data_IF_948574426613
#
_entry.id   IF_948574426613
#
_cell.length_a   1.000
_cell.length_b   1.000
_cell.length_c   1.000
_cell.angle_alpha   90.00
_cell.angle_beta   90.00
_cell.angle_gamma   90.00
#
_symmetry.space_group_name_H-M   'P 1'
#
loop_
_entity.id
_entity.type
_entity.pdbx_description
1 polymer ?
#
# COMPACT_ATOMS: atom_id res chain seq x y z
N UNK A 1 2.27 -7.10 42.17
CA UNK A 1 2.18 -7.59 40.53
C UNK A 1 1.22 -7.01 40.20
N UNK A 2 1.63 -6.31 39.15
CA UNK A 2 0.47 -5.26 38.21
C UNK A 2 0.18 -6.31 37.15
N UNK A 3 -1.38 -6.36 36.88
CA UNK A 3 -2.50 -7.10 36.21
C UNK A 3 -1.90 -6.71 34.44
N UNK A 4 -1.92 -7.86 34.20
CA UNK A 4 -1.68 -7.60 32.43
C UNK A 4 -2.70 -7.73 32.13
N UNK A 5 -3.87 -6.76 32.21
CA UNK A 5 -4.97 -6.20 31.14
C UNK A 5 -4.91 -6.76 29.86
N UNK A 6 -5.58 -7.54 29.61
CA UNK A 6 -5.34 -8.14 28.13
C UNK A 6 -6.91 -7.33 27.73
N UNK A 7 -6.86 -6.17 27.21
CA UNK A 7 -7.59 -5.34 25.90
C UNK A 7 -7.54 -5.94 24.89
N UNK A 8 -8.58 -5.92 24.07
CA UNK A 8 -8.54 -7.28 22.73
C UNK A 8 -8.06 -6.14 21.49
N UNK A 9 -6.87 -7.25 20.80
CA UNK A 9 -6.80 -6.38 19.19
C UNK A 9 -7.66 -5.31 18.07
N UNK A 10 -7.40 -4.00 19.30
CA UNK A 10 -7.82 -3.09 18.23
C UNK A 10 -6.40 -2.05 17.56
N UNK A 11 -6.68 -2.76 15.90
CA UNK A 11 -5.32 -2.10 14.90
C UNK A 11 -4.88 -0.61 15.60
N UNK A 12 -3.98 -0.47 15.72
CA UNK A 12 -3.10 0.90 16.29
C UNK A 12 -3.64 1.76 15.19
N UNK A 13 -4.23 3.18 15.36
CA UNK A 13 -4.30 3.98 14.63
C UNK A 13 -2.92 4.44 13.96
N UNK A 14 -2.60 5.15 12.99
CA UNK A 14 -1.33 5.61 12.12
C UNK A 14 -0.93 6.57 13.39
N UNK A 15 -1.87 7.51 14.09
CA UNK A 15 -1.60 8.39 14.78
C UNK A 15 -0.31 7.77 16.26
N UNK A 16 -1.23 6.66 16.63
CA UNK A 16 -0.74 6.04 17.81
C UNK A 16 0.10 4.91 17.57
N UNK A 17 0.58 4.46 16.34
CA UNK A 17 1.88 3.96 15.99
C UNK A 17 2.69 4.79 16.14
N UNK A 18 2.64 5.96 15.00
CA UNK A 18 3.79 7.05 14.71
C UNK A 18 4.31 7.57 16.46
N UNK A 19 4.15 7.05 17.41
CA UNK A 19 3.73 7.85 18.96
C UNK A 19 4.38 6.92 19.75
N UNK A 20 4.63 5.86 19.14
CA UNK A 20 5.03 4.41 19.86
C UNK A 20 6.54 3.65 19.27
N UNK A 21 6.31 3.86 18.23
CA UNK A 21 7.61 3.46 17.09
C UNK A 21 8.37 4.53 16.75
N UNK A 22 9.78 5.16 17.12
CA UNK A 22 10.08 6.36 16.99
C UNK A 22 10.96 6.04 15.89
N UNK A 23 11.38 4.69 15.26
CA UNK A 23 12.32 3.90 14.37
C UNK A 23 11.02 5.01 13.15
N UNK A 24 12.00 6.01 12.88
CA UNK A 24 11.15 6.14 10.79
C UNK A 24 12.09 5.57 9.94
N UNK A 25 11.32 4.48 8.86
CA UNK A 25 11.51 4.36 8.09
C UNK A 25 13.03 5.17 7.12
N UNK A 26 13.99 4.59 6.98
CA UNK A 26 15.21 5.36 5.99
C UNK A 26 14.94 5.92 4.70
N UNK A 27 13.86 5.03 4.06
CA UNK A 27 12.96 5.28 3.04
C UNK A 27 12.31 5.96 2.98
N UNK A 28 11.16 6.56 4.07
CA UNK A 28 10.13 7.16 3.75
C UNK A 28 10.06 8.40 5.19
N UNK A 29 11.22 8.49 5.61
CA UNK A 29 11.62 9.93 6.49
C UNK A 29 11.23 11.02 5.99
N UNK A 30 12.04 11.02 5.06
CA UNK A 30 11.47 12.45 4.17
C UNK A 30 10.59 12.82 3.21
N UNK A 31 9.48 11.72 3.12
CA UNK A 31 8.60 11.59 2.02
C UNK A 31 7.55 12.96 2.86
N UNK A 32 7.29 14.01 2.18
CA UNK A 32 6.09 15.07 2.38
C UNK A 32 5.05 14.95 2.15
N UNK A 33 3.84 14.59 3.04
CA UNK A 33 2.44 14.27 2.89
C UNK A 33 1.82 15.43 2.01
N UNK A 34 0.64 15.57 1.45
CA UNK A 34 -0.20 14.63 0.82
C UNK A 34 0.74 13.91 -0.27
N UNK A 35 1.18 12.45 -0.72
CA UNK A 35 1.71 11.97 -2.01
C UNK A 35 0.55 12.34 -2.91
N UNK A 36 0.99 12.08 -4.50
CA UNK A 36 0.21 11.39 -5.60
C UNK A 36 0.96 10.52 -6.22
N UNK A 37 0.30 9.61 -6.78
CA UNK A 37 0.51 8.41 -7.43
C UNK A 37 0.35 9.17 -9.41
N UNK A 38 2.04 8.91 -9.63
CA UNK A 38 1.82 9.74 -10.96
C UNK A 38 1.63 8.09 -11.95
N UNK A 39 2.43 7.43 -11.66
CA UNK A 39 2.23 5.96 -12.89
C UNK A 39 2.40 4.54 -11.65
N UNK A 40 1.87 3.34 -12.70
CA UNK A 40 1.38 2.36 -11.78
C UNK A 40 1.50 1.20 -12.98
N UNK A 41 1.33 -0.05 -12.33
CA UNK A 41 1.65 -0.75 -13.07
C UNK A 41 1.62 -2.77 -12.68
N UNK A 42 1.33 -3.68 -13.34
CA UNK A 42 1.62 -4.77 -13.20
C UNK A 42 2.81 -5.00 -13.93
N UNK A 43 3.44 -6.33 -13.66
CA UNK A 43 4.44 -7.31 -14.21
C UNK A 43 3.81 -8.68 -14.88
N UNK A 44 4.34 -9.20 -15.69
CA UNK A 44 4.02 -10.31 -16.41
C UNK A 44 4.66 -11.39 -15.43
N UNK A 45 5.44 -11.57 -14.26
CA UNK A 45 6.09 -12.07 -13.61
C UNK A 45 5.14 -12.58 -12.65
N UNK A 46 3.81 -13.22 -13.09
CA UNK A 46 2.81 -13.48 -11.33
C UNK A 46 1.98 -12.84 -11.50
N UNK A 47 2.36 -11.29 -11.18
CA UNK A 47 1.52 -10.26 -10.94
C UNK A 47 2.45 -9.65 -9.52
N UNK A 48 3.49 -9.60 -9.87
CA UNK A 48 4.27 -7.66 -9.40
C UNK A 48 3.19 -7.01 -9.27
N UNK A 49 3.23 -6.01 -8.54
CA UNK A 49 2.70 -4.57 -8.42
C UNK A 49 3.79 -3.35 -8.40
N UNK A 50 3.59 -2.21 -9.19
CA UNK A 50 4.56 -1.26 -9.05
C UNK A 50 3.72 0.23 -8.92
N UNK A 51 4.08 1.06 -8.32
CA UNK A 51 3.59 2.44 -7.97
C UNK A 51 4.78 3.49 -8.11
N UNK A 52 4.50 4.62 -8.82
CA UNK A 52 5.32 5.68 -8.73
C UNK A 52 4.39 6.91 -8.00
N UNK A 53 5.52 7.12 -7.21
CA UNK A 53 4.22 8.73 -6.54
C UNK A 53 5.48 9.36 -6.09
N UNK A 54 4.65 10.93 -6.45
CA UNK A 54 5.72 11.81 -5.73
C UNK A 54 5.14 12.64 -4.28
N UNK A 55 5.79 13.19 -3.65
CA UNK A 55 5.45 14.07 -2.80
C UNK A 55 5.09 15.57 -2.30
N UNK A 56 4.68 16.29 -1.73
CA UNK A 56 4.27 17.11 -1.71
C UNK A 56 5.16 18.48 -2.16
N UNK A 57 6.47 18.75 -2.20
CA UNK A 57 7.68 18.79 -2.39
C UNK A 57 7.91 18.38 -4.28
N UNK A 58 7.20 17.47 -4.79
CA UNK A 58 7.45 17.19 -5.77
C UNK A 58 8.50 16.07 -6.33
N UNK A 59 9.38 15.42 -5.13
CA UNK A 59 9.95 14.76 -5.26
C UNK A 59 9.56 13.54 -5.28
N UNK A 60 10.29 12.21 -6.17
CA UNK A 60 9.84 11.13 -6.47
C UNK A 60 10.22 9.82 -5.69
N UNK A 61 9.29 8.88 -6.01
CA UNK A 61 9.41 7.49 -4.54
C UNK A 61 8.95 6.56 -5.97
N UNK A 62 9.28 5.51 -5.74
CA UNK A 62 9.17 4.16 -5.69
C UNK A 62 9.00 2.99 -5.28
N UNK A 63 7.84 2.41 -5.43
CA UNK A 63 7.72 1.04 -4.61
C UNK A 63 6.93 0.02 -5.21
N UNK A 64 7.53 -1.14 -5.04
CA UNK A 64 7.06 -2.36 -5.52
C UNK A 64 6.87 -3.22 -4.75
N UNK A 65 5.47 -4.09 -5.14
CA UNK A 65 5.08 -5.04 -4.10
C UNK A 65 5.44 -6.13 -5.16
N UNK A 66 6.49 -7.20 -4.70
CA UNK A 66 6.93 -8.53 -5.75
C UNK A 66 6.14 -9.43 -5.30
N UNK A 67 5.38 -9.67 -6.02
CA UNK A 67 4.85 -11.50 -5.85
C UNK A 67 5.70 -12.75 -6.53
N UNK A 68 5.95 -13.21 -4.91
CA UNK A 68 6.86 -14.47 -5.73
C UNK A 68 5.90 -15.95 -5.79
N UNK A 69 6.06 -16.70 -6.53
CA UNK A 69 4.83 -17.30 -6.98
C UNK A 69 4.70 -18.58 -5.88
N UNK A 70 5.18 -18.33 -5.00
CA UNK A 70 5.25 -19.21 -4.07
C UNK A 70 4.54 -18.36 -2.50
N UNK A 71 3.73 -17.12 -2.72
CA UNK A 71 3.05 -16.59 -1.70
C UNK A 71 3.15 -15.75 -0.88
N UNK A 72 4.46 -15.61 -0.80
CA UNK A 72 5.65 -14.94 -0.41
C UNK A 72 5.74 -13.40 -1.09
N UNK A 73 5.07 -12.47 -0.71
CA UNK A 73 4.91 -10.93 -1.65
C UNK A 73 5.95 -10.28 -0.72
N UNK A 74 6.89 -9.71 -1.27
CA UNK A 74 7.73 -8.69 -0.90
C UNK A 74 7.56 -7.59 -0.83
N UNK A 75 7.84 -6.68 -0.25
CA UNK A 75 7.72 -4.83 -0.31
C UNK A 75 8.98 -4.61 -0.58
N UNK A 76 9.35 -3.86 -1.65
CA UNK A 76 10.49 -3.20 -2.00
C UNK A 76 10.20 -1.64 -2.11
N UNK A 77 11.34 -0.89 -1.50
CA UNK A 77 11.47 0.73 -2.10
C UNK A 77 12.48 0.84 -2.76
N UNK A 78 12.94 1.98 -3.61
CA UNK A 78 13.71 2.32 -4.37
C UNK A 78 14.34 1.83 -5.82
N UNK A 79 12.89 1.19 -6.11
CA UNK A 79 13.23 0.55 -7.60
C UNK A 79 12.32 0.25 -8.13
N UNK A 80 12.11 0.67 -9.53
CA UNK A 80 10.55 0.44 -10.36
C UNK A 80 10.49 -0.89 -10.95
N UNK A 81 11.83 -1.61 -10.84
CA UNK A 81 12.16 -3.04 -10.84
C UNK A 81 11.79 -4.34 -9.62
N UNK A 82 11.11 -5.55 -9.93
CA UNK A 82 11.20 -6.72 -8.66
C UNK A 82 12.47 -7.27 -8.72
N UNK A 83 13.20 -6.74 -9.68
CA UNK A 83 14.56 -7.93 -9.37
C UNK A 83 15.48 -6.44 -8.57
N UNK A 84 15.77 -5.65 -8.50
CA UNK A 84 15.89 -4.35 -7.67
C UNK A 84 15.02 -3.69 -6.32
N UNK A 85 16.43 -3.30 -5.62
CA UNK A 85 15.82 -2.78 -4.09
C UNK A 85 15.90 -3.44 -3.24
N UNK A 86 16.01 -2.79 -1.47
CA UNK A 86 16.15 -3.76 -0.53
C UNK A 86 14.88 -4.42 0.39
N UNK A 87 15.01 -5.61 0.13
CA UNK A 87 13.52 -6.20 0.98
C UNK A 87 13.24 -5.66 1.72
N UNK A 88 12.24 -5.34 2.42
CA UNK A 88 11.42 -4.66 3.68
C UNK A 88 11.13 -6.21 3.98
N UNK A 89 11.00 -6.11 5.71
CA UNK A 89 10.55 -7.06 6.25
C UNK A 89 9.25 -7.17 6.69
N UNK A 90 8.41 -8.61 6.46
CA UNK A 90 7.01 -7.81 6.08
C UNK A 90 6.58 -7.58 7.68
N UNK A 91 5.89 -6.69 8.02
CA UNK A 91 5.84 -5.98 8.95
C UNK A 91 6.77 -4.88 9.58
N UNK A 92 7.61 -5.02 8.86
CA UNK A 92 8.69 -4.18 9.43
C UNK A 92 8.40 -2.37 9.38
N UNK A 93 9.34 -1.75 10.06
CA UNK A 93 9.02 -0.47 10.03
C UNK A 93 8.97 -0.01 9.04
N UNK A 94 9.25 0.03 7.69
CA UNK A 94 8.95 0.67 6.24
C UNK A 94 7.93 -0.25 5.95
N UNK A 95 7.56 -0.81 5.63
CA UNK A 95 6.04 -1.53 4.99
C UNK A 95 5.02 -0.88 5.88
N UNK A 96 5.56 -0.71 7.43
CA UNK A 96 4.21 -0.16 8.60
C UNK A 96 4.17 1.45 7.88
N UNK A 97 5.11 2.49 8.08
CA UNK A 97 4.87 3.36 7.68
C UNK A 97 4.47 3.58 6.10
N UNK A 98 4.64 3.07 4.97
CA UNK A 98 4.40 2.92 3.57
C UNK A 98 2.66 3.03 3.85
N UNK A 99 2.07 1.32 4.17
CA UNK A 99 0.68 1.55 4.62
C UNK A 99 0.08 2.42 5.43
N UNK A 100 0.41 2.76 6.60
CA UNK A 100 -0.11 4.07 7.10
C UNK A 100 -0.81 5.35 5.87
N UNK A 101 0.97 5.52 5.13
CA UNK A 101 0.76 6.52 4.41
C UNK A 101 -0.23 6.48 3.11
N UNK A 102 -0.15 5.26 3.15
CA UNK A 102 -1.75 4.21 2.11
C UNK A 102 -3.21 4.28 2.42
N UNK A 103 -3.04 4.26 3.67
CA UNK A 103 -4.42 4.48 4.61
C UNK A 103 -4.78 6.01 4.63
N UNK A 104 -3.34 7.18 5.04
CA UNK A 104 -3.82 8.64 4.97
C UNK A 104 -3.77 8.77 3.52
N UNK A 105 -4.16 8.55 2.71
CA UNK A 105 -4.08 8.90 1.16
C UNK A 105 -5.28 8.46 0.59
N UNK A 106 -5.40 6.91 0.67
CA UNK A 106 -6.62 6.84 0.51
C UNK A 106 -8.22 7.08 1.49
N UNK A 107 -7.80 7.51 2.77
CA UNK A 107 -8.74 8.50 3.06
C UNK A 107 -9.45 9.64 2.52
N UNK A 108 -8.46 10.49 1.92
CA UNK A 108 -8.50 11.81 1.45
C UNK A 108 -8.85 11.82 0.03
N UNK A 109 -8.58 10.77 -1.05
CA UNK A 109 -8.21 10.39 -2.26
C UNK A 109 -9.76 9.93 -2.27
N UNK A 110 -10.92 10.45 -3.37
CA UNK A 110 -12.07 10.52 -3.80
C UNK A 110 -11.79 8.70 -4.87
N UNK A 111 -11.26 9.34 -5.70
CA UNK A 111 -10.94 8.30 -6.90
C UNK A 111 -10.24 6.59 -5.85
N UNK A 112 -9.20 7.03 -5.03
CA UNK A 112 -9.06 5.54 -4.34
C UNK A 112 -10.84 4.80 -3.32
N UNK A 113 -11.20 5.71 -2.97
CA UNK A 113 -13.02 5.38 -2.32
C UNK A 113 -13.44 4.38 -4.03
N UNK A 114 -13.54 5.43 -4.84
CA UNK A 114 -13.94 4.32 -5.53
C UNK A 114 -13.44 3.02 -6.36
N UNK A 115 -11.81 2.83 -6.31
CA UNK A 115 -11.49 1.78 -6.72
C UNK A 115 -12.16 0.98 -5.21
N UNK A 116 -11.53 0.75 -3.98
CA UNK A 116 -12.19 0.42 -2.90
C UNK A 116 -13.52 -0.34 -2.95
N UNK A 117 -14.73 0.63 -3.53
CA UNK A 117 -15.91 0.15 -3.66
C UNK A 117 -15.84 -0.74 -5.07
N UNK A 118 -15.71 -0.52 -6.10
CA UNK A 118 -15.15 -1.74 -7.22
C UNK A 118 -14.56 -3.06 -7.10
N UNK A 119 -13.18 -2.52 -6.20
CA UNK A 119 -12.75 -4.22 -5.51
C UNK A 119 -13.87 -5.27 -4.52
N UNK A 120 -14.37 -4.15 -3.69
CA UNK A 120 -15.67 -5.07 -3.04
C UNK A 120 -16.59 -5.78 -4.05
N UNK A 121 -17.34 -4.74 -5.40
CA UNK A 121 -18.42 -5.23 -5.66
C UNK A 121 -17.83 -6.46 -6.53
N UNK A 122 -16.02 -6.56 -7.28
CA UNK A 122 -15.63 -7.88 -8.11
C UNK A 122 -16.13 -8.62 -7.09
N UNK A 123 -15.13 -9.07 -5.66
CA UNK A 123 -15.35 -9.85 -5.00
C UNK A 123 -16.67 -10.55 -4.42
N UNK A 124 -17.57 -9.48 -4.35
CA UNK A 124 -18.71 -10.17 -4.32
C UNK A 124 -19.24 -11.14 -5.10
N UNK A 125 -18.63 -10.69 -6.07
CA UNK A 125 -19.62 -11.40 -7.79
C UNK A 125 -18.38 -12.07 -8.33
N UNK A 126 -17.15 -12.60 -7.40
CA UNK A 126 -16.14 -13.55 -7.89
C UNK A 126 -15.80 -13.25 -9.03
N UNK A 127 -15.38 -11.90 -9.89
CA UNK A 127 -15.22 -11.42 -10.50
C UNK A 127 -13.87 -10.90 -10.62
N UNK A 128 -12.91 -10.58 -11.27
CA UNK A 128 -11.68 -10.03 -11.28
C UNK A 128 -11.76 -8.20 -12.08
N UNK A 129 -11.42 -7.67 -11.25
CA UNK A 129 -11.74 -6.03 -11.79
C UNK A 129 -10.86 -5.76 -12.89
N UNK A 130 -11.77 -5.87 -14.37
CA UNK A 130 -10.90 -5.41 -15.20
C UNK A 130 -10.53 -4.14 -15.15
N UNK A 131 -9.46 -3.26 -15.37
CA UNK A 131 -9.54 -2.38 -15.71
C UNK A 131 -10.25 -1.60 -16.05
N UNK A 132 -11.40 -2.27 -17.14
CA UNK A 132 -12.06 -1.55 -18.31
C UNK A 132 -13.16 -0.16 -17.88
N UNK A 133 -12.46 0.69 -17.35
CA UNK A 133 -13.13 2.04 -16.67
C UNK A 133 -12.88 2.52 -18.36
N UNK A 134 -14.52 3.34 -19.31
CA UNK A 134 -14.17 3.77 -20.45
C UNK A 134 -13.38 5.13 -20.68
N UNK A 135 -12.91 5.85 -19.40
CA UNK A 135 -12.01 6.61 -19.47
C UNK A 135 -10.86 6.61 -18.53
N UNK A 136 -10.19 5.40 -18.53
CA UNK A 136 -9.14 4.60 -17.52
C UNK A 136 -7.66 5.76 -18.30
N UNK A 137 -7.14 7.10 -17.36
CA UNK A 137 -5.92 7.89 -16.93
C UNK A 137 -5.16 6.48 -16.44
N UNK A 138 -3.96 7.15 -16.62
CA UNK A 138 -3.00 6.61 -16.44
C UNK A 138 -2.67 7.07 -14.78
N UNK A 139 -3.23 8.50 -14.13
CA UNK A 139 -3.00 8.76 -12.68
C UNK A 139 -4.31 7.63 -12.24
N UNK A 140 -5.57 7.37 -12.91
CA UNK A 140 -6.60 6.47 -12.11
C UNK A 140 -6.10 5.02 -12.30
N UNK A 141 -5.44 4.81 -13.03
CA UNK A 141 -4.78 3.16 -12.98
C UNK A 141 -4.20 3.19 -12.04
N UNK A 142 -3.10 4.52 -11.65
CA UNK A 142 -1.87 3.99 -10.64
C UNK A 142 -2.55 4.48 -9.15
N UNK A 143 -3.71 4.63 -9.23
CA UNK A 143 -3.96 4.79 -7.82
C UNK A 143 -5.00 3.60 -7.73
N UNK A 144 -5.74 2.70 -8.81
CA UNK A 144 -6.28 1.65 -8.44
C UNK A 144 -5.10 0.41 -7.98
N UNK A 145 -3.99 0.64 -8.59
CA UNK A 145 -2.58 -0.41 -8.37
C UNK A 145 -1.76 -0.04 -7.08
N UNK A 146 -2.22 1.27 -6.63
CA UNK A 146 -1.64 1.82 -5.19
C UNK A 146 -3.01 1.33 -4.07
N UNK A 147 -3.61 1.12 -4.44
CA UNK A 147 -5.16 0.27 -4.12
C UNK A 147 -5.00 -0.94 -3.89
N UNK A 148 -4.84 -1.34 -4.53
CA UNK A 148 -4.39 -3.23 -4.53
C UNK A 148 -2.71 -3.16 -3.56
N UNK A 149 -1.96 -2.75 -3.75
CA UNK A 149 -0.79 -2.97 -3.26
C UNK A 149 -1.36 -2.73 -1.05
N UNK A 150 -1.76 -1.60 -1.06
CA UNK A 150 -2.64 -1.31 0.01
C UNK A 150 -3.42 -2.56 0.69
N UNK A 151 -4.10 -3.14 0.11
CA UNK A 151 -4.74 -4.29 0.28
C UNK A 151 -4.09 -5.10 0.80
N UNK A 152 -3.50 -5.74 -0.26
CA UNK A 152 -1.91 -6.81 0.14
C UNK A 152 -1.40 -6.91 1.58
N UNK A 153 -0.47 -5.35 1.58
CA UNK A 153 0.29 -5.17 2.89
C UNK A 153 -1.09 -5.11 4.08
N UNK A 154 -2.28 -5.02 4.16
CA UNK A 154 -3.36 -4.88 5.00
C UNK A 154 -3.51 -6.23 5.41
N UNK A 155 -3.89 -7.39 4.47
CA UNK A 155 -3.51 -8.97 4.76
C UNK A 155 -2.50 -9.17 5.41
N UNK A 156 -1.17 -9.22 5.01
CA UNK A 156 -0.09 -9.74 5.31
C UNK A 156 0.22 -9.13 6.97
N UNK A 157 -0.03 -8.31 7.44
CA UNK A 157 -0.12 -7.25 8.58
C UNK A 157 -1.66 -7.87 9.40
N UNK A 158 -2.28 -8.86 8.99
CA UNK A 158 -3.14 -9.59 9.63
C UNK A 158 -4.23 -8.25 9.96
N UNK A 159 -4.47 -7.15 9.27
CA UNK A 159 -5.30 -6.23 9.14
C UNK A 159 -6.84 -6.36 8.34
N UNK A 160 -7.68 -6.35 8.54
CA UNK A 160 -9.36 -6.10 7.43
C UNK A 160 -8.99 -5.79 6.60
N UNK A 161 -8.76 -6.27 4.82
CA UNK A 161 -8.83 -5.64 3.89
C UNK A 161 -9.58 -4.94 3.76
N UNK A 162 -9.67 -4.09 2.56
CA UNK A 162 -10.73 -3.15 2.37
C UNK A 162 -12.27 -3.57 1.68
N UNK A 163 -11.85 -4.72 1.07
CA UNK A 163 -12.70 -5.36 0.68
C UNK A 163 -12.74 -7.23 0.97
#
# INVERSE_FOLDING_TARGET
MPSFDESPDTPWTASEFARAFPVRSEYLKNVAEPIAFVHGGSYDDGGSLFVDFKDSKGQFYYACLKNDLDGDTRLTFVSPTPSMGIPVPVSGVEEREFLGMLERWASADQASQYWIRKYREARKRRVSVKYDVPEMTEELYAKGVATSIMNHLLKRNGKPQLW
#
